data_IF_271913399717
#
_entry.id   IF_271913399717
#
_cell.length_a   1.000
_cell.length_b   1.000
_cell.length_c   1.000
_cell.angle_alpha   90.00
_cell.angle_beta   90.00
_cell.angle_gamma   90.00
#
_symmetry.space_group_name_H-M   'P 1'
#
loop_
_entity.id
_entity.type
_entity.pdbx_description
1 polymer ?
#
# COMPACT_ATOMS: atom_id res chain seq x y z
N UNK A 1 -13.65 11.08 -5.16
CA UNK A 1 -12.30 13.05 -5.69
C UNK A 1 -11.84 12.04 -6.37
N UNK A 2 -11.80 13.55 -7.55
CA UNK A 2 -11.04 13.52 -8.45
C UNK A 2 -9.97 14.97 -8.18
N UNK A 3 -8.69 14.65 -7.62
CA UNK A 3 -8.23 15.41 -7.77
C UNK A 3 -7.87 15.89 -9.22
N UNK A 4 -7.82 17.22 -9.65
CA UNK A 4 -7.72 18.74 -10.53
C UNK A 4 -5.86 18.22 -10.80
N UNK A 5 -5.64 18.64 -11.83
CA UNK A 5 -3.69 19.37 -11.96
C UNK A 5 -3.81 20.29 -11.41
N UNK A 6 -4.47 21.03 -11.36
CA UNK A 6 -4.84 22.65 -10.26
C UNK A 6 -4.12 21.86 -8.58
N UNK A 7 -4.64 20.78 -8.42
CA UNK A 7 -4.91 20.68 -6.79
C UNK A 7 -3.01 20.23 -6.61
N UNK A 8 -2.81 19.57 -7.77
CA UNK A 8 -1.31 18.78 -7.67
C UNK A 8 -0.25 19.73 -8.10
N UNK A 9 -0.77 21.18 -8.58
CA UNK A 9 0.12 22.34 -8.68
C UNK A 9 0.52 23.06 -7.24
N UNK A 10 -0.66 23.04 -6.72
CA UNK A 10 -1.18 23.96 -4.99
C UNK A 10 0.13 23.32 -4.36
N UNK A 11 0.00 21.81 -3.89
CA UNK A 11 0.55 20.90 -3.27
C UNK A 11 2.42 21.58 -3.46
N UNK A 12 2.48 21.45 -4.86
CA UNK A 12 3.82 21.04 -4.82
C UNK A 12 4.08 22.64 -4.74
N UNK A 13 3.75 23.91 -4.94
CA UNK A 13 4.02 25.22 -4.60
C UNK A 13 3.93 25.33 -2.95
N UNK A 14 2.91 24.86 -2.62
CA UNK A 14 3.46 24.50 -0.97
C UNK A 14 4.36 23.86 -0.68
N UNK A 15 4.76 22.72 -0.95
CA UNK A 15 5.87 22.14 -0.42
C UNK A 15 7.13 22.87 -1.14
N UNK A 16 7.19 23.57 -1.87
CA UNK A 16 8.47 24.41 -2.23
C UNK A 16 8.32 25.53 -1.08
N UNK A 17 7.52 26.43 -0.77
CA UNK A 17 7.50 27.51 0.49
C UNK A 17 7.79 27.12 1.57
N UNK A 18 7.28 25.59 2.27
CA UNK A 18 7.94 25.19 3.34
C UNK A 18 9.63 24.72 3.01
N UNK A 19 9.65 24.50 1.76
CA UNK A 19 11.59 24.08 1.96
C UNK A 19 12.55 25.27 2.31
N UNK A 20 11.58 26.52 1.10
CA UNK A 20 12.54 27.72 1.22
C UNK A 20 12.01 28.45 2.31
N UNK A 21 10.84 28.18 3.10
CA UNK A 21 10.90 29.42 4.32
C UNK A 21 10.89 28.33 5.90
N UNK A 22 10.87 27.19 6.53
CA UNK A 22 11.03 26.84 7.22
C UNK A 22 10.34 27.06 8.43
N UNK A 23 10.69 28.06 9.03
CA UNK A 23 9.97 29.53 10.02
C UNK A 23 8.50 29.02 9.90
N UNK A 24 7.32 28.82 8.70
CA UNK A 24 6.22 28.88 8.24
C UNK A 24 5.95 27.70 9.36
N UNK A 25 6.83 26.39 9.98
CA UNK A 25 6.57 25.38 10.18
C UNK A 25 7.17 25.91 11.77
N UNK A 26 8.64 25.93 11.92
CA UNK A 26 9.17 26.00 13.14
C UNK A 26 9.21 27.26 13.67
N UNK A 27 8.43 28.76 13.29
CA UNK A 27 8.63 29.61 13.94
C UNK A 27 8.02 29.82 15.29
N UNK A 28 8.23 30.55 16.03
CA UNK A 28 7.34 30.59 17.24
C UNK A 28 5.84 30.90 17.04
N UNK A 29 5.29 31.74 15.85
CA UNK A 29 4.02 32.12 16.02
C UNK A 29 3.70 31.69 14.14
N UNK A 30 3.42 30.18 14.41
CA UNK A 30 3.16 29.66 13.29
C UNK A 30 1.45 29.57 13.16
N UNK A 31 1.55 30.38 11.90
CA UNK A 31 -0.29 30.13 11.39
C UNK A 31 -0.66 29.18 10.76
N UNK A 32 -1.72 28.27 11.46
CA UNK A 32 -1.93 26.89 10.95
C UNK A 32 -2.32 27.12 9.50
N UNK A 33 -3.05 28.14 8.73
CA UNK A 33 -2.99 28.48 7.16
C UNK A 33 -2.00 28.61 6.33
N UNK A 34 -0.23 28.75 6.97
CA UNK A 34 0.60 28.56 5.95
C UNK A 34 1.54 27.45 6.48
N UNK A 35 1.14 26.44 7.46
CA UNK A 35 2.19 25.34 8.06
C UNK A 35 1.15 24.36 7.34
N UNK A 36 -0.36 24.22 7.13
CA UNK A 36 -1.11 22.85 7.03
C UNK A 36 -1.70 23.39 5.34
N UNK A 37 -1.24 22.12 4.43
CA UNK A 37 -1.81 22.64 2.89
C UNK A 37 -3.41 22.71 3.04
N UNK A 38 -4.19 23.47 2.18
CA UNK A 38 -4.88 23.91 2.31
C UNK A 38 -5.64 24.61 3.02
N UNK A 39 -4.93 25.00 4.07
CA UNK A 39 -5.03 25.99 5.35
C UNK A 39 -5.86 25.20 6.49
N UNK A 40 -6.43 24.11 6.14
CA UNK A 40 -6.89 23.26 7.67
C UNK A 40 -6.60 23.26 8.54
N UNK A 41 -7.03 23.15 9.84
CA UNK A 41 -6.30 22.83 11.16
C UNK A 41 -5.61 20.89 11.25
N UNK A 42 -4.71 20.77 11.46
CA UNK A 42 -4.24 19.61 11.74
C UNK A 42 -5.11 18.41 12.14
N UNK A 43 -4.84 17.53 11.59
CA UNK A 43 -5.91 16.77 11.96
C UNK A 43 -5.55 16.49 13.21
N UNK A 44 -4.37 16.73 14.24
CA UNK A 44 -4.70 16.53 15.48
C UNK A 44 -3.64 17.44 16.35
N UNK A 45 -4.52 18.76 16.04
CA UNK A 45 -3.94 19.96 17.30
C UNK A 45 -2.81 19.67 18.41
N UNK A 46 -3.41 18.71 19.19
CA UNK A 46 -2.34 18.64 20.66
C UNK A 46 -1.53 17.35 20.37
N UNK A 47 -1.95 16.55 19.13
CA UNK A 47 -0.01 16.02 19.49
C UNK A 47 0.90 17.13 18.41
N UNK A 48 0.32 17.92 17.52
CA UNK A 48 1.14 18.64 17.03
C UNK A 48 2.15 19.78 18.15
N UNK A 49 0.89 19.98 18.78
CA UNK A 49 1.57 21.06 19.92
C UNK A 49 2.28 20.25 20.69
N UNK A 50 2.24 19.25 21.10
CA UNK A 50 3.10 18.08 22.04
C UNK A 50 4.34 18.02 21.37
N UNK A 51 4.54 17.77 19.77
CA UNK A 51 5.99 17.64 18.87
C UNK A 51 6.67 19.30 19.02
N UNK A 52 5.92 20.07 18.97
CA UNK A 52 6.57 21.54 18.37
C UNK A 52 6.48 21.98 20.04
N UNK A 53 6.68 21.52 21.32
CA UNK A 53 7.20 21.73 22.86
C UNK A 53 8.09 21.03 22.55
N UNK A 54 8.83 19.83 21.94
CA UNK A 54 9.61 18.81 21.73
C UNK A 54 10.77 19.94 20.45
N UNK A 55 10.33 20.06 19.89
CA UNK A 55 11.38 20.79 18.56
C UNK A 55 12.46 21.05 18.90
N UNK A 56 12.46 22.26 19.83
CA UNK A 56 13.74 22.86 20.62
C UNK A 56 14.59 21.95 21.27
N UNK A 57 14.47 20.71 21.46
CA UNK A 57 15.12 19.50 21.93
C UNK A 57 15.85 18.35 21.08
N UNK A 58 14.67 18.65 19.49
CA UNK A 58 15.55 17.51 18.48
C UNK A 58 16.10 18.31 17.26
N UNK A 59 17.10 18.45 17.78
CA UNK A 59 18.59 19.20 17.01
C UNK A 59 18.45 18.64 15.56
N UNK A 60 17.82 17.43 15.05
CA UNK A 60 17.67 17.25 14.10
C UNK A 60 15.66 17.05 13.39
N UNK A 61 14.88 17.26 13.73
CA UNK A 61 13.59 17.53 13.74
C UNK A 61 13.57 18.78 12.34
N UNK A 62 14.04 19.54 12.59
CA UNK A 62 14.37 20.66 11.02
C UNK A 62 14.78 20.20 10.07
N UNK A 63 15.82 19.42 10.01
CA UNK A 63 16.56 18.87 9.03
C UNK A 63 16.17 17.44 8.10
N UNK A 64 15.40 17.03 8.90
CA UNK A 64 14.81 15.91 8.31
C UNK A 64 13.52 15.99 8.11
N UNK A 65 12.11 17.05 8.59
CA UNK A 65 11.51 17.54 8.28
C UNK A 65 12.03 17.90 6.45
N UNK A 66 12.73 18.76 6.03
CA UNK A 66 12.96 19.52 5.31
C UNK A 66 13.23 18.06 4.26
N UNK A 67 14.22 17.42 4.32
CA UNK A 67 14.64 16.49 3.76
C UNK A 67 13.40 15.80 2.83
N UNK A 68 12.82 15.50 3.94
CA UNK A 68 11.01 14.66 4.10
C UNK A 68 10.31 15.31 3.00
N UNK A 69 10.32 16.62 2.60
CA UNK A 69 9.70 17.95 1.51
C UNK A 69 10.09 17.65 0.29
N UNK A 70 11.76 17.83 0.83
CA UNK A 70 12.37 17.73 -0.94
C UNK A 70 12.22 16.08 -1.74
N UNK A 71 12.14 15.12 -0.61
CA UNK A 71 11.98 13.66 -1.41
C UNK A 71 10.59 13.95 -1.83
N UNK A 72 9.32 14.23 -1.09
CA UNK A 72 8.23 14.36 -1.15
C UNK A 72 7.76 15.33 -2.65
N UNK A 73 8.37 16.21 -2.75
CA UNK A 73 8.38 16.99 -3.79
C UNK A 73 9.01 16.99 -5.25
N UNK A 74 10.11 15.74 -5.14
CA UNK A 74 10.63 15.52 -6.23
C UNK A 74 9.95 14.09 -6.83
N UNK A 75 9.36 13.40 -5.69
CA UNK A 75 8.41 12.40 -6.95
C UNK A 75 7.14 12.54 -6.91
N UNK A 76 6.22 13.98 -6.41
CA UNK A 76 5.41 14.05 -6.60
C UNK A 76 5.49 15.43 -8.36
N UNK A 77 6.92 16.01 -8.56
CA UNK A 77 6.69 16.40 -9.62
C UNK A 77 6.77 15.29 -10.88
N UNK A 78 7.53 13.87 -10.72
CA UNK A 78 7.67 12.82 -11.38
C UNK A 78 6.41 11.79 -11.17
N UNK A 79 5.67 11.70 -10.62
CA UNK A 79 4.43 11.15 -10.38
C UNK A 79 3.14 11.36 -11.20
N UNK A 80 3.63 13.32 -11.17
CA UNK A 80 2.33 13.75 -12.13
C UNK A 80 2.28 14.47 -13.21
N UNK A 81 3.45 13.90 -13.50
CA UNK A 81 3.45 14.44 -14.81
C UNK A 81 2.46 14.03 -15.98
N UNK A 82 1.86 12.38 -15.59
CA UNK A 82 0.85 12.00 -16.76
C UNK A 82 -0.54 12.39 -16.72
N UNK A 83 -0.95 12.83 -15.38
CA UNK A 83 -2.06 14.12 -15.10
C UNK A 83 -1.79 15.41 -15.43
N UNK A 84 -0.63 15.82 -16.42
CA UNK A 84 -0.63 17.11 -16.87
C UNK A 84 -1.87 17.19 -17.77
N UNK A 85 -1.85 18.65 -18.50
CA UNK A 85 -2.86 18.84 -19.51
C UNK A 85 -2.06 18.19 -20.75
N UNK A 86 -2.85 17.05 -21.41
CA UNK A 86 -1.98 16.99 -22.52
C UNK A 86 -1.11 15.02 -22.50
N UNK A 87 -1.14 15.21 -20.89
CA UNK A 87 -0.81 14.15 -20.21
C UNK A 87 -1.80 12.55 -20.83
N UNK A 88 -0.86 11.39 -20.07
CA UNK A 88 -1.28 9.99 -20.93
C UNK A 88 -2.62 9.89 -20.22
N UNK A 89 -3.01 10.62 -19.32
CA UNK A 89 -4.00 10.14 -18.05
C UNK A 89 -5.25 11.38 -18.16
N UNK A 90 -4.81 12.43 -18.78
CA UNK A 90 -5.46 13.47 -18.82
C UNK A 90 -5.85 12.81 -20.50
N UNK A 91 -5.36 12.67 -21.19
CA UNK A 91 -6.00 11.87 -23.01
C UNK A 91 -6.87 10.50 -22.75
N UNK A 92 -6.86 10.02 -21.82
CA UNK A 92 -7.75 9.16 -21.81
C UNK A 92 -8.87 8.81 -21.80
N UNK A 93 -9.27 7.93 -22.70
CA UNK A 93 -10.73 8.13 -22.99
C UNK A 93 -12.00 7.53 -21.63
N UNK A 94 -12.82 7.71 -21.61
CA UNK A 94 -13.94 7.46 -20.70
C UNK A 94 -14.19 5.77 -20.41
N UNK A 95 -13.50 5.30 -21.41
CA UNK A 95 -13.56 3.83 -21.77
C UNK A 95 -12.67 3.46 -21.02
N UNK A 96 -11.30 3.88 -21.33
CA UNK A 96 -9.89 3.81 -20.02
C UNK A 96 -10.12 3.92 -19.01
N UNK A 97 -10.58 5.61 -18.57
CA UNK A 97 -10.81 5.55 -17.17
C UNK A 97 -11.89 4.73 -16.43
N UNK A 98 -12.68 3.91 -16.98
CA UNK A 98 -14.16 3.16 -16.29
C UNK A 98 -13.37 1.89 -16.32
N UNK A 99 -12.09 1.56 -17.35
CA UNK A 99 -12.14 0.44 -17.09
C UNK A 99 -10.50 -0.17 -16.08
N UNK A 100 -9.92 1.66 -16.09
CA UNK A 100 -9.15 1.77 -14.82
C UNK A 100 -9.36 2.43 -13.63
N UNK A 101 -10.83 2.32 -13.52
CA UNK A 101 -11.22 2.87 -11.89
C UNK A 101 -11.22 1.61 -10.98
N UNK A 102 -10.23 1.64 -9.67
CA UNK A 102 -10.02 1.57 -8.73
C UNK A 102 -10.93 2.35 -7.24
N UNK A 103 -11.13 1.92 -6.92
CA UNK A 103 -11.36 2.43 -5.12
C UNK A 103 -9.89 2.86 -4.59
N UNK A 104 -10.78 4.17 -4.25
CA UNK A 104 -9.45 5.34 -4.00
C UNK A 104 -8.86 4.88 -2.55
N UNK A 105 -9.57 3.66 -1.82
CA UNK A 105 -9.25 3.19 -0.42
C UNK A 105 -8.99 1.99 -0.98
N UNK A 106 -7.94 1.26 -0.89
CA UNK A 106 -7.53 -0.10 -0.37
C UNK A 106 -8.51 -0.53 1.34
N UNK A 107 -9.25 -0.29 1.80
CA UNK A 107 -9.87 -0.32 2.77
C UNK A 107 -10.58 -1.80 2.63
N UNK A 108 -11.12 -1.85 1.77
CA UNK A 108 -11.57 -3.72 1.44
C UNK A 108 -10.65 -4.64 1.60
N UNK A 109 -9.57 -4.43 1.21
CA UNK A 109 -8.27 -5.48 0.79
C UNK A 109 -7.54 -5.44 2.70
N UNK A 110 -7.45 -3.97 3.26
CA UNK A 110 -6.99 -3.84 4.40
C UNK A 110 -7.53 -4.49 5.34
N UNK A 111 -9.19 -4.11 4.69
CA UNK A 111 -10.07 -4.86 5.71
C UNK A 111 -10.15 -6.53 6.09
N UNK A 112 -10.07 -6.91 4.74
CA UNK A 112 -9.75 -8.35 4.28
C UNK A 112 -8.76 -9.33 5.21
N UNK A 113 -7.31 -8.27 4.81
CA UNK A 113 -6.26 -8.59 6.04
C UNK A 113 -6.08 -8.69 7.18
N UNK A 114 -6.95 -7.43 7.71
CA UNK A 114 -6.98 -7.66 9.01
C UNK A 114 -8.08 -8.60 9.57
N UNK A 115 -9.06 -8.65 9.36
CA UNK A 115 -9.96 -9.88 9.59
C UNK A 115 -9.21 -11.71 9.56
N UNK A 116 -8.31 -11.48 8.40
CA UNK A 116 -7.58 -12.71 8.28
C UNK A 116 -6.56 -12.64 9.37
N UNK A 117 -5.99 -11.57 9.68
CA UNK A 117 -4.84 -12.03 10.60
C UNK A 117 -5.66 -11.89 12.27
N UNK A 118 -6.89 -11.69 12.59
CA UNK A 118 -7.46 -11.60 13.33
C UNK A 118 -7.76 -13.53 13.77
N UNK A 119 -8.77 -14.07 12.43
CA UNK A 119 -9.23 -15.56 12.76
C UNK A 119 -7.71 -16.61 12.70
N UNK A 120 -6.29 -16.46 12.00
CA UNK A 120 -4.95 -16.94 11.74
C UNK A 120 -4.85 -16.51 13.57
N UNK A 121 -4.93 -16.07 14.28
CA UNK A 121 -4.53 -15.38 15.78
C UNK A 121 -5.59 -16.52 16.35
N UNK A 122 -6.88 -16.58 16.20
CA UNK A 122 -7.58 -16.95 17.05
C UNK A 122 -7.68 -18.73 16.80
N UNK A 123 -7.53 -19.15 15.53
CA UNK A 123 -7.39 -20.36 14.61
C UNK A 123 -6.21 -20.31 14.03
N UNK A 124 -5.22 -21.18 14.78
CA UNK A 124 -3.94 -20.70 14.15
C UNK A 124 -3.92 -22.28 13.11
N UNK A 125 -4.62 -23.38 13.71
CA UNK A 125 -4.99 -24.50 12.20
C UNK A 125 -5.47 -24.15 11.09
N UNK A 126 -6.15 -22.85 11.09
CA UNK A 126 -7.24 -22.98 9.95
C UNK A 126 -5.90 -22.29 8.55
N UNK A 127 -6.47 -23.68 8.04
CA UNK A 127 -5.84 -23.27 6.08
C UNK A 127 -6.12 -22.08 5.51
N UNK A 128 -5.54 -21.63 4.77
CA UNK A 128 -5.90 -20.46 3.89
C UNK A 128 -6.69 -20.39 2.85
N UNK A 129 -6.67 -21.89 2.72
CA UNK A 129 -8.26 -22.45 2.01
C UNK A 129 -9.40 -22.36 3.05
N UNK A 130 -9.27 -22.84 3.74
CA UNK A 130 -10.66 -22.70 4.81
C UNK A 130 -11.16 -21.30 5.32
N UNK A 131 -10.19 -20.80 5.15
CA UNK A 131 -10.45 -19.27 5.39
C UNK A 131 -11.02 -18.71 4.41
N UNK A 132 -10.68 -18.89 3.16
CA UNK A 132 -11.36 -18.19 1.92
C UNK A 132 -12.45 -18.65 1.16
N UNK A 133 -13.10 -20.26 1.72
CA UNK A 133 -13.95 -20.37 1.79
C UNK A 133 -14.90 -20.49 2.60
N UNK A 134 -14.70 -20.04 3.99
CA UNK A 134 -15.88 -19.24 4.93
C UNK A 134 -16.08 -18.09 4.34
N UNK A 135 -15.11 -17.14 4.27
CA UNK A 135 -14.91 -15.81 3.55
C UNK A 135 -15.90 -15.71 2.53
N UNK A 136 -16.04 -16.79 1.35
CA UNK A 136 -16.69 -16.62 0.17
C UNK A 136 -18.55 -17.07 0.49
N UNK A 137 -18.54 -18.12 1.78
CA UNK A 137 -19.62 -18.85 1.98
C UNK A 137 -20.48 -17.64 3.11
N UNK A 138 -20.06 -17.01 3.62
CA UNK A 138 -19.97 -15.34 4.30
C UNK A 138 -20.79 -14.65 3.36
N UNK A 139 -19.71 -14.34 2.29
CA UNK A 139 -19.97 -13.00 1.68
C UNK A 139 -21.24 -13.52 0.33
N UNK A 140 -21.44 -14.76 0.07
CA UNK A 140 -22.51 -15.05 -0.52
C UNK A 140 -23.54 -15.38 0.15
N UNK A 141 -24.12 -14.75 1.46
CA UNK A 141 -25.24 -15.67 2.17
C UNK A 141 -25.65 -17.33 2.20
N UNK A 142 -24.49 -17.80 1.92
CA UNK A 142 -24.96 -19.42 1.34
C UNK A 142 -25.42 -20.08 2.39
N UNK A 143 -25.37 -19.76 3.96
CA UNK A 143 -26.27 -20.41 5.31
C UNK A 143 -27.32 -20.24 4.77
N UNK A 144 -28.28 -19.04 3.92
CA UNK A 144 -29.65 -18.95 3.64
C UNK A 144 -29.74 -20.24 2.82
N UNK A 145 -28.84 -20.60 2.02
CA UNK A 145 -29.06 -21.63 1.01
C UNK A 145 -29.35 -22.66 1.42
N UNK A 146 -28.37 -22.84 2.63
CA UNK A 146 -28.20 -24.23 3.37
C UNK A 146 -29.34 -24.61 4.09
N UNK A 147 -29.94 -23.67 5.33
CA UNK A 147 -30.98 -23.73 5.97
C UNK A 147 -32.18 -24.33 5.08
N UNK A 148 -32.12 -23.63 3.57
CA UNK A 148 -33.96 -23.34 3.22
C UNK A 148 -33.31 -25.14 2.42
N UNK A 149 -32.87 -25.71 1.75
CA UNK A 149 -32.42 -26.88 1.00
C UNK A 149 -31.67 -28.18 1.67
N UNK A 150 -30.66 -27.66 2.28
CA UNK A 150 -29.58 -28.85 2.70
C UNK A 150 -30.74 -29.99 3.77
N UNK A 151 -30.58 -31.43 3.46
CA UNK A 151 -31.08 -32.53 4.62
C UNK A 151 -29.56 -33.24 5.16
N UNK A 152 -30.20 -33.97 6.02
CA UNK A 152 -29.07 -34.72 6.70
C UNK A 152 -28.36 -35.64 5.70
N UNK A 153 -28.81 -35.70 4.58
CA UNK A 153 -27.88 -36.35 3.46
C UNK A 153 -26.65 -35.58 3.10
N UNK A 154 -27.32 -34.27 2.83
CA UNK A 154 -26.32 -33.28 1.90
C UNK A 154 -25.34 -32.89 3.08
N UNK A 155 -25.43 -32.69 3.87
CA UNK A 155 -24.58 -32.73 5.37
C UNK A 155 -23.66 -33.95 5.24
N UNK A 156 -23.91 -35.15 4.85
CA UNK A 156 -23.14 -36.08 5.29
C UNK A 156 -22.06 -35.95 3.91
N UNK A 157 -22.85 -36.00 2.49
CA UNK A 157 -22.12 -35.94 1.81
C UNK A 157 -20.92 -34.77 1.43
N UNK A 158 -21.27 -33.46 1.43
CA UNK A 158 -20.65 -32.21 2.29
C UNK A 158 -19.35 -32.60 2.71
N UNK A 159 -19.43 -33.03 3.89
CA UNK A 159 -18.42 -33.55 4.72
C UNK A 159 -17.74 -34.51 4.44
N UNK A 160 -18.40 -35.37 3.52
CA UNK A 160 -16.94 -35.82 2.77
C UNK A 160 -16.49 -35.63 1.47
N UNK A 161 -16.89 -34.74 0.83
CA UNK A 161 -16.24 -34.16 -0.28
C UNK A 161 -14.98 -33.10 0.75
N UNK A 162 -15.18 -32.69 1.43
CA UNK A 162 -14.49 -31.78 2.20
C UNK A 162 -13.01 -32.80 2.89
N UNK A 163 -13.11 -33.87 2.88
CA UNK A 163 -12.52 -34.67 3.54
C UNK A 163 -11.20 -35.07 2.47
N UNK A 164 -11.78 -35.41 1.10
CA UNK A 164 -11.71 -35.96 0.05
C UNK A 164 -10.28 -34.71 -0.54
N UNK A 165 -10.56 -33.41 -0.47
CA UNK A 165 -10.50 -32.27 -0.53
C UNK A 165 -8.90 -32.21 0.21
N UNK A 166 -9.30 -32.14 1.45
CA UNK A 166 -8.15 -32.63 2.10
C UNK A 166 -7.41 -33.01 2.32
N UNK A 167 -7.68 -34.60 1.92
CA UNK A 167 -6.22 -35.69 1.25
C UNK A 167 -5.62 -34.85 0.10
N UNK A 168 -6.21 -34.64 -0.49
CA UNK A 168 -5.24 -33.81 -1.72
C UNK A 168 -4.38 -32.79 -1.39
N UNK A 169 -4.23 -32.59 -0.20
CA UNK A 169 -3.16 -31.69 0.40
C UNK A 169 -3.15 -30.56 -0.47
N UNK A 170 -3.58 -29.69 -0.91
CA UNK A 170 -4.03 -28.81 -1.79
C UNK A 170 -2.97 -27.35 -1.23
N UNK A 171 -3.25 -27.40 0.40
CA UNK A 171 -2.38 -26.43 1.14
C UNK A 171 -0.38 -26.84 1.10
N UNK A 172 -0.35 -27.87 0.96
CA UNK A 172 0.93 -28.40 1.08
C UNK A 172 1.69 -28.09 -0.18
N UNK A 173 0.74 -28.56 -1.37
CA UNK A 173 1.24 -28.10 -2.13
C UNK A 173 1.28 -26.42 -2.54
N UNK A 174 0.03 -25.73 -2.54
CA UNK A 174 0.56 -24.14 -2.44
C UNK A 174 1.56 -23.63 -2.18
N UNK A 175 1.75 -24.28 -0.42
CA UNK A 175 2.92 -23.86 0.15
C UNK A 175 4.31 -24.00 -0.55
N UNK A 176 4.48 -25.19 -1.31
CA UNK A 176 5.77 -25.54 -2.11
C UNK A 176 6.26 -24.78 -2.72
N UNK A 177 4.52 -24.07 -3.68
CA UNK A 177 4.75 -23.27 -4.46
C UNK A 177 5.06 -21.71 -4.35
N UNK A 178 4.91 -21.18 -3.34
CA UNK A 178 5.27 -20.16 -2.83
C UNK A 178 6.96 -20.12 -2.08
N UNK A 179 7.53 -21.47 -1.46
CA UNK A 179 8.82 -21.15 -1.27
C UNK A 179 9.49 -21.25 -2.62
N UNK A 180 9.20 -22.52 -3.80
CA UNK A 180 9.87 -22.12 -5.04
C UNK A 180 10.38 -20.65 -5.62
N UNK A 181 8.86 -20.00 -5.45
CA UNK A 181 8.86 -19.34 -5.97
C UNK A 181 9.76 -18.06 -5.81
N UNK A 182 10.07 -18.08 -3.96
CA UNK A 182 10.60 -17.44 -3.55
C UNK A 182 12.22 -17.59 -3.43
N UNK A 183 12.56 -18.66 -3.47
CA UNK A 183 13.46 -19.04 -3.98
C UNK A 183 14.18 -18.63 -5.38
N UNK A 184 13.25 -18.63 -5.93
CA UNK A 184 13.38 -18.41 -7.94
C UNK A 184 13.86 -16.70 -7.58
N UNK A 185 13.38 -15.69 -6.80
CA UNK A 185 13.40 -14.45 -6.76
C UNK A 185 14.80 -14.19 -6.00
N UNK A 186 14.54 -14.79 -4.96
CA UNK A 186 16.42 -14.48 -4.31
C UNK A 186 17.48 -14.96 -5.13
N UNK A 187 17.17 -16.44 -6.19
CA UNK A 187 18.70 -16.19 -6.93
C UNK A 187 18.74 -15.54 -7.89
N UNK A 188 17.66 -15.21 -8.56
CA UNK A 188 17.72 -14.06 -9.42
C UNK A 188 18.38 -12.61 -9.15
N UNK A 189 18.03 -12.55 -7.84
CA UNK A 189 17.99 -11.06 -7.02
C UNK A 189 19.85 -11.75 -7.02
N UNK A 190 20.29 -12.56 -6.87
CA UNK A 190 21.79 -12.91 -6.19
C UNK A 190 22.41 -12.49 -7.71
N UNK A 191 22.23 -13.36 -8.92
CA UNK A 191 22.09 -13.00 -10.39
C UNK A 191 22.43 -11.60 -10.45
N UNK A 192 21.83 -11.06 -10.29
CA UNK A 192 21.64 -9.49 -10.77
C UNK A 192 22.82 -8.58 -9.75
N UNK A 193 23.12 -8.67 -8.41
CA UNK A 193 24.23 -8.58 -7.47
C UNK A 193 25.60 -8.80 -8.49
N UNK A 194 25.65 -10.11 -9.01
CA UNK A 194 26.70 -11.00 -9.49
C UNK A 194 27.26 -10.17 -11.06
N UNK A 195 26.01 -9.79 -11.81
CA UNK A 195 26.52 -9.25 -12.62
C UNK A 195 26.52 -7.73 -12.46
N UNK A 196 26.14 -7.03 -11.68
CA UNK A 196 26.69 -5.35 -11.60
C UNK A 196 27.99 -5.59 -11.05
N UNK A 197 28.38 -6.60 -10.07
CA UNK A 197 29.91 -6.48 -9.28
C UNK A 197 30.82 -7.13 -10.78
N UNK A 198 30.06 -7.57 -11.60
CA UNK A 198 31.45 -7.99 -12.80
C UNK A 198 31.30 -6.62 -13.60
N UNK A 199 30.15 -6.26 -13.91
CA UNK A 199 30.30 -4.92 -15.10
C UNK A 199 30.90 -4.08 -14.42
N UNK A 200 30.84 -3.77 -13.28
CA UNK A 200 31.41 -2.68 -12.48
C UNK A 200 33.59 -2.95 -12.50
N UNK A 201 33.95 -4.10 -12.79
CA UNK A 201 35.33 -4.39 -12.71
C UNK A 201 35.65 -4.33 -14.32
N UNK A 202 34.47 -4.50 -15.24
CA UNK A 202 35.15 -4.29 -16.73
C UNK A 202 35.65 -2.64 -16.83
N UNK A 203 34.70 -1.78 -16.35
CA UNK A 203 35.08 -0.22 -16.61
C UNK A 203 36.05 0.16 -15.70
N UNK A 204 37.20 -0.94 -15.21
CA UNK A 204 37.96 -0.61 -14.10
C UNK A 204 39.61 -1.10 -14.71
N UNK A 205 39.56 -1.21 -16.19
CA UNK A 205 41.37 -1.64 -16.62
C UNK A 205 41.70 -0.39 -18.04
N UNK A 206 42.85 0.04 -17.53
CA UNK A 206 42.94 1.72 -17.76
C UNK A 206 43.75 0.71 -19.35
N UNK A 207 43.02 1.31 -20.39
CA UNK A 207 43.86 1.28 -21.61
C UNK A 207 45.13 1.96 -21.78
N UNK A 208 46.33 0.94 -21.88
CA UNK A 208 47.49 1.56 -22.01
C UNK A 208 47.78 2.25 -23.22
#
# INVERSE_FOLDING_TARGET
MCWTWDHYTELKQHLKLMITNPELIFGANVAPKTACFGGRLCFNPAAMAAAFKLASKLEHLCPITLALFQGALNKWESFTTEYAPGGTIDQASTEEHDAAWMPAINDANKGALGIFRLRAQDKPTLSMHQHNAITQFCHNDTQLFVDATFTSEDFCHAMHLVREIDSTGLEKKCHLEIIQHEEGEVQAKRQRVAEAAEGSTEEGEPRG
#
